data_IF_095011609977
#
_entry.id   IF_095011609977
#
_cell.length_a   1.000
_cell.length_b   1.000
_cell.length_c   1.000
_cell.angle_alpha   90.00
_cell.angle_beta   90.00
_cell.angle_gamma   90.00
#
_symmetry.space_group_name_H-M   'P 1'
#
loop_
_entity.id
_entity.type
_entity.pdbx_description
1 polymer ?
#
# COMPACT_ATOMS: atom_id res chain seq x y z
N UNK A 1 12.26 54.18 14.21
CA UNK A 1 11.72 53.58 15.26
C UNK A 1 10.53 52.93 14.63
N UNK A 2 10.76 52.16 15.29
CA UNK A 2 9.63 50.30 14.64
C UNK A 2 8.60 51.03 14.89
N UNK A 3 7.60 50.91 14.80
CA UNK A 3 6.25 50.88 15.44
C UNK A 3 5.59 49.58 16.17
N UNK A 4 5.41 49.91 17.40
CA UNK A 4 5.48 48.76 18.24
C UNK A 4 3.92 48.08 17.84
N UNK A 5 3.52 48.09 17.52
CA UNK A 5 2.30 47.25 16.98
C UNK A 5 2.27 46.34 15.83
N UNK A 6 3.68 46.54 14.46
CA UNK A 6 4.19 45.72 13.77
C UNK A 6 5.06 44.83 14.49
N UNK A 7 6.22 45.67 15.66
CA UNK A 7 6.42 44.01 16.12
C UNK A 7 6.00 43.02 17.16
N UNK A 8 4.66 43.72 17.48
CA UNK A 8 3.46 42.34 18.42
C UNK A 8 2.86 41.91 17.04
N UNK A 9 2.73 42.38 16.42
CA UNK A 9 2.19 41.14 15.06
C UNK A 9 2.90 40.22 14.82
N UNK A 10 4.22 40.58 14.25
CA UNK A 10 5.71 39.95 14.09
C UNK A 10 5.70 38.57 15.15
N UNK A 11 5.43 38.77 16.17
CA UNK A 11 6.01 38.40 17.02
C UNK A 11 4.67 36.90 16.86
N UNK A 12 3.36 37.71 16.94
CA UNK A 12 2.28 36.26 16.87
C UNK A 12 2.35 35.81 15.58
N UNK A 13 2.92 36.68 14.95
CA UNK A 13 3.14 35.30 13.33
C UNK A 13 4.07 34.16 13.28
N UNK A 14 5.29 34.73 14.76
CA UNK A 14 6.25 33.48 14.98
C UNK A 14 5.56 32.41 15.61
N UNK A 15 5.21 32.96 16.77
CA UNK A 15 4.24 31.76 17.72
C UNK A 15 3.46 31.01 17.07
N UNK A 16 2.86 31.82 15.77
CA UNK A 16 1.48 30.63 14.92
C UNK A 16 2.62 30.00 14.33
N UNK A 17 3.04 30.21 13.70
CA UNK A 17 4.38 29.22 12.70
C UNK A 17 4.55 28.03 13.37
N UNK A 18 5.19 27.83 14.58
CA UNK A 18 5.63 27.35 15.35
C UNK A 18 4.82 26.13 15.69
N UNK A 19 3.09 26.88 16.40
CA UNK A 19 2.57 25.75 16.67
C UNK A 19 2.19 25.15 15.33
N UNK A 20 1.89 25.84 14.53
CA UNK A 20 1.43 24.69 12.97
C UNK A 20 2.57 23.98 11.84
N UNK A 21 3.79 24.68 12.19
CA UNK A 21 5.07 23.49 11.77
C UNK A 21 5.04 22.37 12.40
N UNK A 22 4.77 22.17 13.67
CA UNK A 22 4.34 20.59 14.36
C UNK A 22 3.58 19.48 14.02
N UNK A 23 2.58 20.15 12.99
CA UNK A 23 1.39 19.18 12.66
C UNK A 23 2.27 18.69 11.74
N UNK A 24 2.64 17.10 11.63
CA UNK A 24 3.31 16.21 11.48
C UNK A 24 2.51 15.76 10.36
N UNK A 25 2.67 16.00 8.73
CA UNK A 25 1.67 14.86 8.43
C UNK A 25 1.84 13.13 7.58
N UNK A 26 1.00 12.97 8.62
CA UNK A 26 0.98 11.25 8.74
C UNK A 26 0.63 10.97 7.37
N UNK A 27 1.90 10.28 6.23
CA UNK A 27 1.68 9.70 5.24
C UNK A 27 2.09 8.39 5.51
N UNK A 28 0.63 7.71 5.36
CA UNK A 28 0.58 6.20 5.36
C UNK A 28 1.00 5.66 3.77
N UNK A 29 2.84 4.84 4.23
CA UNK A 29 2.80 4.02 2.84
C UNK A 29 1.91 3.25 2.59
N UNK A 30 1.19 3.21 1.63
CA UNK A 30 0.32 2.61 1.16
C UNK A 30 0.98 1.99 -0.28
N UNK A 31 1.65 0.81 -0.17
CA UNK A 31 2.47 0.31 -1.09
C UNK A 31 1.22 -0.81 -1.83
N UNK A 32 0.76 -0.74 -2.54
CA UNK A 32 -0.06 -1.75 -2.88
C UNK A 32 0.94 -3.06 -3.91
N UNK A 33 1.38 -4.37 -2.90
CA UNK A 33 2.02 -5.55 -3.74
C UNK A 33 0.96 -5.86 -4.72
N UNK A 34 1.25 -6.18 -5.70
CA UNK A 34 0.94 -6.72 -6.53
C UNK A 34 0.87 -8.71 -6.37
N UNK A 35 0.10 -8.84 -5.26
CA UNK A 35 0.02 -10.38 -4.51
C UNK A 35 -1.44 -10.66 -5.31
N UNK A 36 -0.98 -11.29 -7.03
CA UNK A 36 -2.08 -12.40 -7.57
C UNK A 36 -1.13 -13.66 -7.43
N UNK A 37 -0.79 -14.26 -6.01
CA UNK A 37 -0.22 -15.40 -6.59
C UNK A 37 -1.30 -16.11 -6.12
N UNK A 38 -2.20 -17.05 -7.28
CA UNK A 38 -2.97 -17.51 -6.86
C UNK A 38 -2.76 -18.78 -6.04
N UNK A 39 -3.41 -19.28 -5.07
CA UNK A 39 -2.90 -20.42 -4.05
C UNK A 39 -3.55 -21.86 -4.65
N UNK A 40 -4.31 -21.70 -5.42
CA UNK A 40 -4.90 -22.47 -6.23
C UNK A 40 -3.87 -23.84 -7.05
N UNK A 41 -2.66 -22.83 -7.65
CA UNK A 41 -2.32 -23.24 -8.41
C UNK A 41 -1.11 -24.52 -8.26
N UNK A 42 -1.33 -25.07 -7.26
CA UNK A 42 -0.31 -25.92 -7.25
C UNK A 42 -1.57 -27.16 -6.72
N UNK A 43 -2.90 -26.75 -6.25
CA UNK A 43 -4.09 -27.57 -5.85
C UNK A 43 -4.03 -28.36 -7.89
N UNK A 44 -4.07 -27.35 -8.92
CA UNK A 44 -4.47 -27.41 -10.21
C UNK A 44 -3.33 -28.39 -10.57
N UNK A 45 -1.78 -28.18 -9.88
CA UNK A 45 -0.86 -29.21 -10.85
C UNK A 45 -1.24 -30.39 -10.59
N UNK A 46 -1.14 -30.62 -9.04
CA UNK A 46 -1.98 -32.26 -8.79
C UNK A 46 -3.02 -32.79 -9.53
N UNK A 47 -4.07 -31.64 -9.52
CA UNK A 47 -5.25 -32.53 -10.14
C UNK A 47 -4.85 -32.69 -11.70
N UNK A 48 -3.92 -31.76 -12.43
CA UNK A 48 -3.83 -32.45 -14.04
C UNK A 48 -2.98 -33.44 -14.16
N UNK A 49 -2.30 -33.61 -13.28
CA UNK A 49 -1.80 -35.01 -13.07
C UNK A 49 -2.77 -36.37 -12.81
N UNK A 50 -3.43 -35.96 -12.22
CA UNK A 50 -4.48 -36.83 -11.57
C UNK A 50 -5.44 -37.51 -12.87
N UNK A 51 -5.96 -36.05 -13.31
CA UNK A 51 -7.11 -35.98 -14.38
C UNK A 51 -6.19 -36.99 -15.77
N UNK A 52 -4.82 -36.30 -16.09
CA UNK A 52 -4.28 -36.77 -17.22
C UNK A 52 -4.24 -38.62 -17.27
N UNK A 53 -3.69 -39.22 -16.14
CA UNK A 53 -3.17 -40.27 -15.59
C UNK A 53 -5.41 -40.93 -15.81
N UNK A 54 -6.53 -40.66 -15.34
CA UNK A 54 -7.99 -40.83 -15.41
C UNK A 54 -8.21 -40.73 -17.13
N UNK A 55 -8.07 -39.72 -17.77
CA UNK A 55 -8.31 -39.84 -19.26
C UNK A 55 -8.13 -40.93 -20.23
N UNK A 56 -6.57 -40.68 -19.73
CA UNK A 56 -5.60 -41.77 -20.40
C UNK A 56 -6.02 -43.33 -20.50
N UNK A 57 -6.35 -43.33 -18.76
CA UNK A 57 -7.42 -45.00 -18.65
C UNK A 57 -8.58 -45.15 -19.41
N UNK A 58 -9.28 -43.73 -19.60
CA UNK A 58 -10.91 -44.01 -19.55
C UNK A 58 -10.54 -44.44 -20.96
N UNK A 59 -9.91 -43.34 -21.72
CA UNK A 59 -10.41 -43.02 -23.31
C UNK A 59 -8.99 -43.30 -24.67
N UNK A 60 -7.29 -43.67 -23.59
CA UNK A 60 -6.85 -44.61 -24.59
C UNK A 60 -5.92 -42.89 -25.10
N UNK A 61 -6.41 -41.61 -25.05
CA UNK A 61 -6.03 -40.72 -25.80
C UNK A 61 -4.89 -40.11 -24.61
N UNK A 62 -4.27 -39.67 -25.03
CA UNK A 62 -2.47 -38.65 -24.79
C UNK A 62 -2.78 -37.68 -24.81
#
# INVERSE_FOLDING_TARGET
MTNPHFRKLLGALVAASVQFGTLGFAFADTTILNVSYDPTRELYKQFDEAFVAHWKAETGET
#
